data_IF_290319356150
#
_entry.id   IF_290319356150
#
_cell.length_a   1.000
_cell.length_b   1.000
_cell.length_c   1.000
_cell.angle_alpha   90.00
_cell.angle_beta   90.00
_cell.angle_gamma   90.00
#
_symmetry.space_group_name_H-M   'P 1'
#
loop_
_entity.id
_entity.type
_entity.pdbx_description
1 polymer ?
#
# COMPACT_ATOMS: atom_id res chain seq x y z
N UNK A 1 17.16 1.38 16.47
CA UNK A 1 17.68 2.83 16.22
C UNK A 1 18.19 2.98 17.88
N UNK A 2 17.57 2.83 19.08
CA UNK A 2 17.68 3.30 20.43
C UNK A 2 19.09 2.92 21.06
N UNK A 3 19.01 1.39 20.65
CA UNK A 3 20.16 0.57 21.00
C UNK A 3 21.48 0.96 20.26
N UNK A 4 21.50 1.37 18.67
CA UNK A 4 22.38 1.81 17.92
C UNK A 4 22.99 3.22 18.60
N UNK A 5 22.26 3.79 19.30
CA UNK A 5 22.68 5.54 19.81
C UNK A 5 23.11 5.34 21.33
N UNK A 6 23.08 3.54 21.34
CA UNK A 6 23.88 3.53 23.11
C UNK A 6 23.37 3.65 24.27
N UNK A 7 21.30 3.62 23.75
CA UNK A 7 20.75 3.36 24.79
C UNK A 7 20.54 2.47 25.33
N UNK A 8 20.29 1.69 26.87
CA UNK A 8 19.77 0.47 27.63
C UNK A 8 18.32 0.53 26.86
N UNK A 9 18.01 -0.79 26.13
CA UNK A 9 16.90 -1.02 25.74
C UNK A 9 16.35 -2.28 26.00
N UNK A 10 14.91 -2.57 26.43
CA UNK A 10 14.71 -3.91 27.22
C UNK A 10 13.19 -3.55 26.04
N UNK A 11 13.35 -5.10 25.26
CA UNK A 11 12.16 -5.39 24.57
C UNK A 11 11.09 -6.20 24.93
N UNK A 12 10.17 -5.94 25.41
CA UNK A 12 8.77 -6.98 26.17
C UNK A 12 8.06 -7.78 24.98
N UNK A 13 8.35 -8.71 24.93
CA UNK A 13 6.92 -9.93 23.92
C UNK A 13 6.31 -10.57 25.07
N UNK A 14 4.76 -10.77 25.02
CA UNK A 14 4.53 -11.94 25.66
C UNK A 14 4.01 -13.19 25.03
N UNK A 15 4.18 -13.58 23.38
CA UNK A 15 4.77 -14.57 23.46
C UNK A 15 5.75 -15.34 23.20
N UNK A 16 6.11 -16.50 22.80
CA UNK A 16 7.46 -16.79 22.80
C UNK A 16 8.30 -16.78 21.62
N UNK A 17 7.75 -16.10 20.95
CA UNK A 17 7.87 -15.64 19.25
C UNK A 17 7.89 -13.88 19.03
N UNK A 18 9.00 -13.28 18.60
CA UNK A 18 8.96 -11.76 18.17
C UNK A 18 8.32 -11.39 16.88
N UNK A 19 7.56 -10.50 16.95
CA UNK A 19 7.32 -10.22 15.46
C UNK A 19 5.73 -9.84 15.66
N UNK A 20 4.83 -9.79 16.83
CA UNK A 20 3.37 -9.59 16.27
C UNK A 20 3.08 -10.19 15.10
N UNK A 21 2.28 -8.99 14.20
CA UNK A 21 1.18 -9.05 13.17
C UNK A 21 2.14 -9.65 12.10
N UNK A 22 2.98 -9.73 11.93
CA UNK A 22 4.42 -10.20 10.96
C UNK A 22 4.58 -11.31 11.80
N UNK A 23 4.43 -12.35 12.10
CA UNK A 23 5.14 -13.50 12.59
C UNK A 23 4.48 -14.44 11.32
N UNK A 24 4.98 -15.43 11.21
CA UNK A 24 5.13 -16.68 10.31
C UNK A 24 4.78 -17.96 11.10
N UNK A 25 3.68 -18.39 11.19
CA UNK A 25 3.51 -19.63 12.32
C UNK A 25 3.11 -20.79 10.69
N UNK A 26 3.14 -21.96 11.60
CA UNK A 26 3.04 -22.99 11.18
C UNK A 26 1.26 -23.26 11.15
N UNK A 27 -0.03 -23.54 9.93
CA UNK A 27 -1.14 -22.91 10.30
C UNK A 27 -1.51 -24.55 9.38
N UNK A 28 -0.92 -25.17 8.89
CA UNK A 28 -1.02 -26.77 8.72
C UNK A 28 0.25 -27.23 8.97
N UNK A 29 0.29 -28.84 9.67
CA UNK A 29 1.55 -29.57 9.38
C UNK A 29 2.44 -29.49 7.88
N UNK A 30 3.59 -28.75 8.04
CA UNK A 30 4.59 -28.99 7.50
C UNK A 30 3.66 -27.56 6.63
N UNK A 31 3.43 -26.43 6.61
CA UNK A 31 3.04 -25.21 5.84
C UNK A 31 3.01 -24.43 6.90
N UNK A 32 4.03 -23.20 6.39
CA UNK A 32 4.23 -22.02 7.32
C UNK A 32 3.58 -21.32 6.64
N UNK A 33 3.34 -19.95 7.17
CA UNK A 33 2.95 -18.24 6.06
C UNK A 33 2.56 -16.96 7.39
N UNK A 34 2.30 -16.22 6.68
CA UNK A 34 2.53 -14.91 7.57
C UNK A 34 0.71 -14.97 7.96
N UNK A 35 0.77 -14.91 9.72
CA UNK A 35 -0.11 -14.66 10.22
C UNK A 35 -1.23 -13.57 9.91
N UNK A 36 -0.77 -12.49 9.61
CA UNK A 36 -1.03 -11.11 9.14
C UNK A 36 -0.71 -10.28 8.07
N UNK A 37 0.53 -9.71 8.13
CA UNK A 37 1.08 -9.40 7.49
C UNK A 37 1.81 -9.80 6.44
N UNK A 38 1.48 -9.90 5.16
CA UNK A 38 2.01 -10.84 4.30
C UNK A 38 2.83 -9.85 3.68
N UNK A 39 2.84 -8.10 3.12
CA UNK A 39 3.74 -7.37 2.18
C UNK A 39 4.21 -6.74 3.21
N UNK A 40 5.60 -6.38 2.56
CA UNK A 40 6.50 -5.31 3.19
C UNK A 40 6.48 -3.99 2.31
N UNK A 41 5.20 -3.26 2.78
CA UNK A 41 4.95 -2.41 1.76
C UNK A 41 5.60 -0.98 2.37
N UNK A 42 5.70 -1.00 3.69
CA UNK A 42 6.24 0.39 4.34
C UNK A 42 7.44 0.48 4.85
N UNK A 43 8.58 -0.56 4.72
CA UNK A 43 9.65 -0.78 5.41
C UNK A 43 10.27 0.35 4.34
N UNK A 44 11.30 1.54 4.69
CA UNK A 44 11.60 2.22 3.81
C UNK A 44 12.75 2.26 3.87
N UNK A 45 13.69 2.46 2.65
CA UNK A 45 14.99 1.79 2.12
C UNK A 45 16.17 2.21 3.32
N UNK A 46 16.01 3.38 3.36
CA UNK A 46 16.63 4.17 4.53
C UNK A 46 16.83 3.41 6.02
N UNK A 47 15.59 2.42 6.38
CA UNK A 47 16.03 1.68 7.60
C UNK A 47 16.38 0.28 7.19
N UNK A 48 16.06 -0.05 5.99
CA UNK A 48 17.09 -1.46 5.63
C UNK A 48 18.64 -1.09 5.72
N UNK A 49 19.22 -0.19 5.32
CA UNK A 49 20.40 0.27 5.08
C UNK A 49 21.25 1.11 6.20
N UNK A 50 20.12 1.93 7.10
CA UNK A 50 20.67 2.40 8.95
C UNK A 50 21.10 1.61 9.54
N UNK A 51 19.95 -0.15 9.44
CA UNK A 51 20.06 -0.74 10.12
C UNK A 51 20.65 -2.43 9.79
N UNK A 52 21.31 -2.05 8.61
CA UNK A 52 21.94 -3.13 7.80
C UNK A 52 20.96 -4.66 7.94
N UNK A 53 19.94 -4.12 7.46
CA UNK A 53 19.05 -5.62 7.53
C UNK A 53 19.00 -6.41 6.81
N UNK A 54 19.62 -6.28 5.81
CA UNK A 54 19.96 -7.98 4.71
C UNK A 54 21.41 -8.25 4.99
N UNK A 55 22.34 -7.42 5.89
CA UNK A 55 23.48 -8.12 6.97
C UNK A 55 22.75 -8.99 7.92
N UNK A 56 21.61 -8.83 8.00
CA UNK A 56 20.68 -9.50 9.50
C UNK A 56 20.16 -10.68 8.46
N UNK A 57 19.90 -10.91 7.51
CA UNK A 57 19.23 -12.15 6.69
C UNK A 57 18.06 -11.54 6.13
N UNK A 58 17.81 -10.17 5.87
CA UNK A 58 16.43 -9.64 5.37
C UNK A 58 16.67 -9.75 4.21
N UNK A 59 15.90 -11.00 3.73
CA UNK A 59 15.92 -11.11 1.99
C UNK A 59 14.39 -10.56 1.63
N UNK A 60 14.71 -9.88 0.19
CA UNK A 60 13.38 -9.20 -0.16
C UNK A 60 12.98 -9.34 -1.58
N UNK A 61 12.17 -9.90 -1.70
CA UNK A 61 11.62 -10.46 -3.61
C UNK A 61 10.54 -9.40 -3.77
N UNK A 62 11.35 -8.67 -4.40
CA UNK A 62 10.44 -7.94 -5.44
C UNK A 62 9.64 -8.55 -6.69
N UNK A 63 8.80 -9.30 -6.25
CA UNK A 63 8.42 -9.98 -7.37
C UNK A 63 6.84 -9.47 -7.90
N UNK A 64 6.34 -8.14 -7.75
CA UNK A 64 5.45 -7.38 -8.12
C UNK A 64 5.76 -6.28 -8.95
N UNK A 65 5.85 -5.60 -9.71
CA UNK A 65 5.59 -4.54 -10.55
C UNK A 65 4.51 -3.62 -10.26
N UNK A 66 4.26 -2.65 -10.23
CA UNK A 66 3.70 -1.34 -10.10
C UNK A 66 2.03 -1.99 -11.35
N UNK A 67 1.06 -1.84 -10.77
CA UNK A 67 -0.08 -2.26 -11.62
C UNK A 67 -0.21 -4.26 -12.32
N UNK A 68 0.92 -5.01 -11.72
CA UNK A 68 1.13 -6.27 -11.90
C UNK A 68 -0.07 -6.84 -10.40
N UNK A 69 -1.23 -7.12 -11.29
CA UNK A 69 -2.26 -7.76 -10.41
C UNK A 69 -2.58 -9.53 -10.80
N UNK A 70 -1.49 -10.31 -11.67
CA UNK A 70 -1.04 -11.44 -11.69
C UNK A 70 -1.66 -12.52 -10.47
N UNK A 71 -0.91 -12.15 -9.47
CA UNK A 71 -1.05 -13.09 -8.42
C UNK A 71 -2.18 -12.40 -7.30
N UNK A 72 -3.11 -11.25 -7.64
CA UNK A 72 -4.60 -11.50 -6.90
C UNK A 72 -5.41 -11.43 -8.16
N UNK A 73 -6.54 -12.40 -7.17
CA UNK A 73 -7.58 -12.82 -7.73
C UNK A 73 -8.58 -12.23 -6.61
N UNK A 74 -9.48 -11.44 -7.37
CA UNK A 74 -10.85 -10.93 -6.40
C UNK A 74 -12.02 -11.89 -6.85
N UNK A 75 -12.28 -12.76 -6.16
CA UNK A 75 -13.53 -13.49 -7.06
C UNK A 75 -15.07 -12.80 -6.47
N UNK A 76 -16.18 -12.74 -7.20
CA UNK A 76 -17.22 -12.34 -7.15
C UNK A 76 -18.43 -13.67 -6.98
N UNK A 77 -19.35 -13.22 -5.86
CA UNK A 77 -20.47 -14.40 -5.68
C UNK A 77 -21.39 -14.68 -6.98
N UNK A 78 -21.05 -14.21 -7.96
CA UNK A 78 -21.79 -14.39 -9.58
C UNK A 78 -20.59 -15.39 -10.64
N UNK A 79 -19.37 -15.51 -9.54
CA UNK A 79 -18.31 -16.47 -10.31
C UNK A 79 -17.54 -16.44 -11.27
N UNK A 80 -17.94 -14.50 -11.17
CA UNK A 80 -16.62 -13.67 -12.33
C UNK A 80 -15.77 -13.27 -11.38
N UNK A 81 -14.41 -12.79 -11.76
CA UNK A 81 -13.58 -12.50 -10.88
C UNK A 81 -12.32 -11.22 -11.58
N UNK A 82 -11.61 -10.43 -10.65
CA UNK A 82 -10.75 -9.45 -11.02
C UNK A 82 -9.41 -9.72 -10.64
N UNK A 83 -8.29 -9.44 -11.79
CA UNK A 83 -7.11 -9.90 -11.45
C UNK A 83 -6.62 -11.27 -11.82
N UNK A 84 -5.70 -12.08 -11.50
CA UNK A 84 -5.12 -13.02 -11.75
C UNK A 84 -3.77 -13.00 -13.08
N UNK A 85 -3.63 -14.29 -14.01
CA UNK A 85 -2.97 -14.46 -14.39
C UNK A 85 -2.97 -13.76 -16.13
N UNK A 86 -2.17 -13.44 -16.14
CA UNK A 86 -2.03 -12.77 -17.45
C UNK A 86 -2.39 -10.67 -17.15
N UNK A 87 -2.48 -10.21 -16.08
CA UNK A 87 -3.24 -8.95 -15.62
C UNK A 87 -1.62 -8.37 -15.13
N UNK A 88 -0.76 -8.10 -15.53
CA UNK A 88 0.19 -7.43 -15.39
C UNK A 88 0.68 -6.10 -15.16
N UNK A 89 -0.61 -5.52 -15.84
CA UNK A 89 -0.75 -4.00 -15.99
C UNK A 89 -1.79 -3.81 -15.53
N UNK A 90 -2.06 -2.13 -15.21
CA UNK A 90 -3.00 -1.09 -15.04
C UNK A 90 -3.65 -0.95 -16.11
N UNK A 91 -3.30 -1.52 -17.22
CA UNK A 91 -3.99 -1.61 -18.83
C UNK A 91 -4.57 -2.45 -19.02
N UNK A 92 -4.06 -4.00 -18.90
CA UNK A 92 -4.69 -5.04 -18.46
C UNK A 92 -5.83 -5.33 -17.63
N UNK A 93 -6.33 -4.51 -16.37
CA UNK A 93 -6.91 -4.35 -15.62
C UNK A 93 -8.27 -3.38 -15.91
N UNK A 94 -7.69 -2.43 -16.31
CA UNK A 94 -8.67 -1.55 -17.39
C UNK A 94 -9.60 -2.68 -18.16
N UNK A 95 -9.11 -3.11 -18.76
CA UNK A 95 -9.07 -3.90 -19.81
C UNK A 95 -10.85 -5.15 -19.71
N UNK A 96 -10.10 -5.29 -17.83
CA UNK A 96 -11.02 -6.29 -17.47
C UNK A 96 -12.47 -5.75 -16.10
N UNK A 97 -11.81 -4.28 -16.35
CA UNK A 97 -13.15 -3.80 -15.58
C UNK A 97 -14.00 -3.45 -16.18
N UNK A 98 -13.51 -3.17 -17.78
CA UNK A 98 -14.96 -3.19 -18.96
C UNK A 98 -16.04 -4.54 -18.96
N UNK A 99 -15.69 -5.48 -18.47
CA UNK A 99 -16.91 -6.65 -18.04
C UNK A 99 -18.04 -5.84 -17.61
N UNK A 100 -17.68 -5.27 -16.46
CA UNK A 100 -18.86 -4.61 -15.72
C UNK A 100 -19.15 -3.06 -16.22
N UNK A 101 -17.82 -2.14 -16.38
CA UNK A 101 -18.49 -1.05 -16.61
C UNK A 101 -17.23 -0.23 -17.99
N UNK A 102 -17.91 0.49 -18.72
CA UNK A 102 -16.51 0.81 -20.01
C UNK A 102 -16.36 2.11 -19.51
N UNK A 103 -17.26 2.89 -18.33
CA UNK A 103 -16.85 4.41 -18.01
C UNK A 103 -15.97 3.73 -16.90
N UNK A 104 -16.11 2.93 -15.96
CA UNK A 104 -15.20 2.48 -14.76
C UNK A 104 -14.26 2.01 -15.41
N UNK A 105 -13.50 1.47 -16.33
CA UNK A 105 -12.54 1.29 -17.10
C UNK A 105 -11.59 2.17 -17.29
N UNK A 106 -12.17 3.14 -17.88
CA UNK A 106 -11.74 4.54 -17.80
C UNK A 106 -10.95 5.48 -16.76
N UNK A 107 -12.03 5.33 -15.52
CA UNK A 107 -11.73 6.50 -14.31
C UNK A 107 -10.97 5.35 -13.68
N UNK A 108 -10.44 4.37 -13.82
CA UNK A 108 -9.37 3.34 -13.18
C UNK A 108 -8.55 4.56 -13.46
N UNK A 109 -8.07 5.00 -14.42
CA UNK A 109 -7.24 5.77 -14.96
C UNK A 109 -6.77 6.61 -13.94
N UNK A 110 -7.75 7.74 -13.98
CA UNK A 110 -8.04 8.75 -12.96
C UNK A 110 -7.98 8.56 -11.32
N UNK A 111 -8.27 7.00 -11.06
CA UNK A 111 -8.15 6.51 -10.10
C UNK A 111 -6.52 6.11 -9.77
N UNK A 112 -6.24 5.64 -10.08
CA UNK A 112 -4.50 5.57 -10.17
C UNK A 112 -3.90 7.16 -9.86
N UNK A 113 -4.24 8.10 -10.76
CA UNK A 113 -3.44 9.35 -10.77
C UNK A 113 -3.96 10.00 -9.61
N UNK A 114 -4.97 9.82 -9.23
CA UNK A 114 -5.36 10.40 -7.89
C UNK A 114 -4.67 9.78 -6.69
N UNK A 115 -4.39 8.40 -6.43
CA UNK A 115 -3.62 7.67 -5.68
C UNK A 115 -2.53 8.32 -5.62
N UNK A 116 -1.45 8.33 -6.78
CA UNK A 116 0.12 8.72 -7.07
C UNK A 116 0.32 10.42 -6.86
N UNK A 117 -1.12 10.84 -7.21
CA UNK A 117 -0.93 12.47 -6.52
C UNK A 117 -0.69 12.79 -4.64
N UNK A 118 -1.98 11.93 -4.40
CA UNK A 118 -1.87 11.48 -2.87
C UNK A 118 -0.97 11.04 -2.18
N UNK A 119 -0.16 10.30 -3.08
CA UNK A 119 1.32 9.74 -2.68
C UNK A 119 2.09 10.57 -2.43
N UNK A 120 2.75 11.60 -3.62
CA UNK A 120 3.61 12.86 -3.43
C UNK A 120 3.45 13.82 -2.76
N UNK A 121 2.20 13.80 -1.84
CA UNK A 121 1.99 14.66 -0.96
C UNK A 121 2.59 14.34 0.46
N UNK A 122 2.10 12.64 0.77
CA UNK A 122 2.36 12.30 1.83
C UNK A 122 3.63 11.97 1.99
N UNK A 123 4.18 11.03 0.66
CA UNK A 123 5.72 10.41 0.89
C UNK A 123 6.94 11.30 1.48
N UNK A 124 7.24 12.80 1.17
CA UNK A 124 8.31 13.02 1.71
C UNK A 124 8.56 13.35 3.48
N UNK A 125 7.35 12.87 3.87
CA UNK A 125 6.85 13.16 5.24
C UNK A 125 6.79 12.26 6.01
N UNK A 126 7.32 10.73 5.20
CA UNK A 126 7.20 9.26 5.99
C UNK A 126 8.56 9.07 6.99
N UNK A 127 9.44 9.93 6.75
CA UNK A 127 10.80 9.88 7.70
C UNK A 127 11.26 11.22 8.49
N UNK A 128 10.45 12.09 8.56
CA UNK A 128 10.19 13.60 8.92
C UNK A 128 9.05 13.82 9.98
N UNK A 129 9.73 14.69 10.53
CA UNK A 129 8.49 14.93 11.69
C UNK A 129 7.37 15.23 11.06
N UNK A 130 6.03 15.09 11.09
CA UNK A 130 4.93 15.27 10.93
C UNK A 130 4.28 16.82 10.17
N UNK A 131 3.99 16.97 9.07
CA UNK A 131 3.46 18.57 8.69
C UNK A 131 2.38 19.29 9.34
N UNK A 132 2.07 20.42 9.92
CA UNK A 132 0.37 20.24 9.94
C UNK A 132 -0.21 20.52 8.77
N UNK A 133 -1.61 20.79 9.38
CA UNK A 133 -2.33 20.85 7.87
C UNK A 133 -2.13 22.14 6.79
N UNK A 134 -1.84 23.41 7.63
CA UNK A 134 -1.69 24.21 6.85
C UNK A 134 -0.08 24.60 5.92
N UNK A 135 1.04 23.25 6.47
CA UNK A 135 2.37 22.97 5.60
C UNK A 135 1.99 22.09 4.51
N UNK A 136 0.67 21.10 5.03
CA UNK A 136 0.17 20.51 3.80
C UNK A 136 -0.58 21.47 2.68
N UNK A 137 -1.28 22.36 3.01
CA UNK A 137 -2.20 23.20 2.60
C UNK A 137 -0.94 23.97 1.35
N UNK A 138 0.18 24.56 2.08
CA UNK A 138 0.86 25.67 1.53
C UNK A 138 1.89 25.05 0.49
N UNK A 139 1.56 23.51 0.61
CA UNK A 139 3.04 22.97 -0.50
C UNK A 139 2.30 22.51 -1.59
N UNK A 140 1.17 22.73 -1.61
CA UNK A 140 0.20 21.99 -2.93
C UNK A 140 -0.59 23.48 -3.73
N UNK A 141 -0.27 24.28 -2.96
CA UNK A 141 -1.13 25.79 -3.46
C UNK A 141 -0.28 26.03 -4.63
N UNK A 142 -1.27 26.65 -5.54
CA UNK A 142 -1.63 26.72 -6.63
C UNK A 142 -1.33 25.44 -7.69
N UNK A 143 -1.20 24.63 -7.35
CA UNK A 143 -1.14 23.13 -8.05
C UNK A 143 -2.61 22.44 -8.67
N UNK A 144 -2.92 21.45 -9.41
CA UNK A 144 -3.76 20.45 -9.44
C UNK A 144 -3.87 19.54 -8.07
N UNK A 145 -2.71 19.10 -7.48
CA UNK A 145 -2.69 19.00 -5.72
C UNK A 145 -3.61 19.62 -4.73
N UNK A 146 -4.60 20.64 -5.18
CA UNK A 146 -5.11 21.52 -4.02
C UNK A 146 -6.47 20.57 -3.58
N UNK A 147 -7.00 19.87 -4.99
CA UNK A 147 -8.47 19.38 -5.19
C UNK A 147 -7.95 17.90 -4.42
N UNK A 148 -6.70 17.34 -5.05
CA UNK A 148 -6.58 16.14 -3.89
C UNK A 148 -6.24 16.10 -2.19
N UNK A 149 -5.65 17.08 -2.16
CA UNK A 149 -5.72 17.54 -0.86
C UNK A 149 -6.67 17.84 0.32
N UNK A 150 -7.63 18.41 -0.54
CA UNK A 150 -8.97 18.46 -0.12
C UNK A 150 -9.65 17.33 0.16
N UNK A 151 -9.82 16.46 -0.80
CA UNK A 151 -10.63 15.36 -0.97
C UNK A 151 -10.57 14.62 0.23
N UNK A 152 -8.72 14.16 0.16
CA UNK A 152 -7.95 13.36 1.19
C UNK A 152 -8.60 13.98 2.66
N UNK A 153 -8.87 15.08 2.78
CA UNK A 153 -8.89 15.48 4.41
C UNK A 153 -10.33 15.11 4.49
N UNK A 154 -11.37 15.61 3.71
CA UNK A 154 -12.10 15.32 3.98
C UNK A 154 -13.34 15.08 3.87
N UNK A 155 -12.92 13.65 2.43
CA UNK A 155 -14.16 13.06 2.26
C UNK A 155 -13.53 11.85 2.85
N UNK A 156 -14.48 10.55 2.88
CA UNK A 156 -14.49 9.23 2.80
C UNK A 156 -14.11 8.67 2.08
N UNK A 157 -13.13 7.14 2.02
CA UNK A 157 -13.14 6.02 1.05
C UNK A 157 -14.53 5.82 0.01
N UNK A 158 -15.27 5.57 0.95
CA UNK A 158 -16.94 5.62 -0.15
C UNK A 158 -16.94 6.87 -0.78
N UNK A 159 -16.93 8.30 -0.68
CA UNK A 159 -17.44 9.16 -1.37
C UNK A 159 -16.49 9.20 -2.42
N UNK A 160 -14.61 8.78 -2.64
CA UNK A 160 -14.08 8.93 -3.42
C UNK A 160 -14.25 7.93 -4.61
N UNK A 161 -15.03 6.54 -3.86
CA UNK A 161 -15.23 5.32 -4.67
C UNK A 161 -16.74 5.85 -5.77
N UNK A 162 -17.60 6.77 -5.27
CA UNK A 162 -18.43 6.97 -5.90
C UNK A 162 -18.65 8.28 -6.79
N UNK A 163 -17.38 9.34 -6.35
CA UNK A 163 -16.62 10.24 -7.27
C UNK A 163 -16.09 9.57 -8.48
N UNK A 164 -15.97 8.64 -8.80
CA UNK A 164 -14.67 7.82 -9.68
C UNK A 164 -15.80 6.63 -10.10
N UNK A 165 -17.04 6.28 -9.83
CA UNK A 165 -16.94 4.83 -10.21
C UNK A 165 -18.41 4.62 -10.24
N UNK A 166 -19.50 4.36 -11.16
CA UNK A 166 -20.58 4.49 -11.52
C UNK A 166 -21.11 3.20 -10.72
N UNK A 167 -20.66 1.89 -11.00
CA UNK A 167 -20.93 0.31 -10.41
C UNK A 167 -20.44 -0.01 -9.34
N UNK A 168 -21.38 -0.37 -8.31
CA UNK A 168 -21.38 -0.69 -6.99
C UNK A 168 -20.55 -1.95 -6.64
#
# INVERSE_FOLDING_TARGET
YLAKDGLAVLVLERLDKVGGAATTDEFSPGFEGPMCAYWLHLLQGKVVDDLKLREHGLEMSYTISPGDNSRRIHPFPDGTFMGGPGINSDFELANQIKQFSEQDARAYFDWIQFWEASSSILHPYFLTEPPTISQLVDSVRGTSREEVLEKMLTWSYIDLIEDHFENE
#
